data_IF_026151420747
#
_entry.id   IF_026151420747
#
_cell.length_a   1.000
_cell.length_b   1.000
_cell.length_c   1.000
_cell.angle_alpha   90.00
_cell.angle_beta   90.00
_cell.angle_gamma   90.00
#
_symmetry.space_group_name_H-M   'P 1'
#
loop_
_entity.id
_entity.type
_entity.pdbx_description
1 polymer ?
#
# COMPACT_ATOMS: atom_id res chain seq x y z
N UNK A 1 10.52 6.85 -6.42
CA UNK A 1 10.55 6.93 -5.46
C UNK A 1 9.36 8.04 -4.61
N UNK A 2 8.33 7.45 -4.36
CA UNK A 2 7.54 8.58 -3.77
C UNK A 2 7.16 8.05 -2.36
N UNK A 3 6.89 8.72 -1.13
CA UNK A 3 6.18 8.49 -0.04
C UNK A 3 4.51 8.33 -0.07
N UNK A 4 3.65 6.86 0.42
CA UNK A 4 2.62 6.75 -0.01
C UNK A 4 1.97 6.33 1.47
N UNK A 5 0.86 7.43 1.68
CA UNK A 5 0.17 6.72 3.08
C UNK A 5 -0.92 6.31 2.26
N UNK A 6 -1.53 4.41 2.93
CA UNK A 6 -2.43 3.94 1.90
C UNK A 6 -3.47 3.36 3.48
N UNK A 7 -5.04 3.62 3.06
CA UNK A 7 -5.55 3.30 4.01
C UNK A 7 -6.36 1.86 3.71
N UNK A 8 -6.63 0.60 4.20
CA UNK A 8 -7.58 -0.87 3.92
C UNK A 8 -6.54 -1.81 2.81
N UNK A 9 -6.59 -2.72 3.52
CA UNK A 9 -5.73 -4.18 3.05
C UNK A 9 -6.96 -4.88 2.89
N UNK A 10 -8.02 -4.71 2.51
CA UNK A 10 -8.78 -5.72 1.66
C UNK A 10 -8.95 -6.26 0.68
N UNK A 11 -9.66 -7.36 -0.25
CA UNK A 11 -8.85 -8.02 -1.02
C UNK A 11 -8.52 -6.91 -2.24
N UNK A 12 -8.80 -6.22 -2.88
CA UNK A 12 -8.04 -5.00 -3.88
C UNK A 12 -6.79 -4.16 -2.42
N UNK A 13 -7.00 -3.82 -2.16
CA UNK A 13 -6.17 -2.97 -1.14
C UNK A 13 -5.00 -3.51 -1.28
N UNK A 14 -4.29 -4.97 -0.46
CA UNK A 14 -3.41 -5.48 -0.63
C UNK A 14 -2.69 -5.81 -1.78
N UNK A 15 -2.97 -5.96 -2.99
CA UNK A 15 -2.82 -6.40 -4.29
C UNK A 15 -2.08 -4.82 -4.82
N UNK A 16 -2.51 -3.88 -4.57
CA UNK A 16 -2.14 -2.33 -4.90
C UNK A 16 -1.33 -1.77 -4.18
N UNK A 17 -1.19 -1.89 -2.31
CA UNK A 17 -0.09 -1.74 -1.97
C UNK A 17 1.32 -2.39 -2.43
N UNK A 18 1.19 -4.01 -2.48
CA UNK A 18 2.20 -4.78 -3.27
C UNK A 18 2.42 -4.07 -4.40
N UNK A 19 1.84 -3.57 -5.51
CA UNK A 19 2.50 -3.54 -7.24
C UNK A 19 2.97 -1.61 -6.54
N UNK A 20 2.66 -1.24 -5.66
CA UNK A 20 3.42 0.25 -5.13
C UNK A 20 4.50 -0.26 -5.01
N UNK A 21 4.40 -0.67 -3.84
CA UNK A 21 6.37 -1.58 -3.41
C UNK A 21 6.97 -2.05 -4.39
N UNK A 22 6.57 -2.54 -5.35
CA UNK A 22 7.21 -3.32 -6.05
C UNK A 22 7.85 -2.54 -7.58
N UNK A 23 6.62 -1.11 -7.85
CA UNK A 23 7.09 -0.19 -8.29
C UNK A 23 8.49 1.06 -7.79
N UNK A 24 8.65 0.43 -6.44
CA UNK A 24 9.99 1.41 -5.60
C UNK A 24 9.07 2.75 -5.14
N UNK A 25 8.32 2.66 -4.76
CA UNK A 25 8.14 3.46 -3.94
C UNK A 25 7.23 2.84 -2.55
N UNK A 26 7.74 3.62 -1.02
CA UNK A 26 7.76 3.57 0.13
C UNK A 26 6.22 4.19 0.98
N UNK A 27 5.80 2.68 1.49
CA UNK A 27 4.07 2.58 1.27
C UNK A 27 4.53 2.76 2.66
N UNK A 28 3.53 3.60 3.73
CA UNK A 28 3.06 3.49 5.10
C UNK A 28 1.60 2.95 4.79
N UNK A 29 1.25 1.67 5.32
CA UNK A 29 -0.09 1.28 5.64
C UNK A 29 -0.64 1.35 6.73
N UNK A 30 -2.29 1.35 7.22
CA UNK A 30 -3.22 1.76 7.96
C UNK A 30 -4.22 0.44 7.72
N UNK A 31 -4.70 -0.09 8.41
CA UNK A 31 -6.04 -1.21 8.43
C UNK A 31 -6.85 -0.78 9.79
N UNK A 32 -8.20 -1.06 9.51
CA UNK A 32 -8.67 -1.09 11.30
C UNK A 32 -8.38 -2.63 11.99
N UNK A 33 -8.09 -3.87 11.46
CA UNK A 33 -8.14 -4.85 12.20
C UNK A 33 -6.36 -5.37 12.07
#
# INVERSE_FOLDING_TARGET
MARIGFVGLGNMGAHMARNLLKAGHEVTVFDLV
#
